data_IF_034443374882
#
_entry.id   IF_034443374882
#
_cell.length_a   1.000
_cell.length_b   1.000
_cell.length_c   1.000
_cell.angle_alpha   90.00
_cell.angle_beta   90.00
_cell.angle_gamma   90.00
#
_symmetry.space_group_name_H-M   'P 1'
#
loop_
_entity.id
_entity.type
_entity.pdbx_description
1 polymer ?
#
# COMPACT_ATOMS: atom_id res chain seq x y z
N UNK A 1 21.37 -39.68 47.53
CA UNK A 1 20.24 -38.86 47.15
C UNK A 1 20.01 -37.48 46.84
N UNK A 2 20.61 -36.82 47.81
CA UNK A 2 20.56 -35.10 47.39
C UNK A 2 20.96 -34.91 46.54
N UNK A 3 22.16 -35.82 45.95
CA UNK A 3 23.22 -35.08 44.55
C UNK A 3 21.97 -35.44 43.34
N UNK A 4 21.25 -36.57 43.31
CA UNK A 4 20.41 -37.11 42.52
C UNK A 4 19.26 -36.68 42.19
N UNK A 5 18.97 -35.66 43.71
CA UNK A 5 17.43 -34.76 43.50
C UNK A 5 17.97 -33.34 42.50
N UNK A 6 19.50 -33.18 43.36
CA UNK A 6 19.88 -31.79 42.16
C UNK A 6 20.15 -32.05 40.78
N UNK A 7 20.46 -33.12 39.99
CA UNK A 7 20.44 -33.51 39.12
C UNK A 7 19.08 -33.54 38.01
N UNK A 8 18.22 -34.19 38.65
CA UNK A 8 17.03 -34.17 38.13
C UNK A 8 16.24 -32.86 37.75
N UNK A 9 16.53 -32.41 39.40
CA UNK A 9 15.79 -30.59 39.39
C UNK A 9 17.05 -29.89 38.29
N UNK A 10 18.00 -29.92 37.73
CA UNK A 10 18.88 -28.85 36.75
C UNK A 10 18.39 -29.67 35.36
N UNK A 11 17.89 -31.12 35.56
CA UNK A 11 17.03 -31.19 33.50
C UNK A 11 15.87 -30.63 33.75
N UNK A 12 14.77 -30.90 34.85
CA UNK A 12 13.83 -29.80 34.56
C UNK A 12 14.12 -28.59 34.22
N UNK A 13 14.27 -27.91 34.81
CA UNK A 13 14.65 -26.37 34.80
C UNK A 13 15.45 -26.24 33.44
N UNK A 14 15.76 -26.88 32.73
CA UNK A 14 16.70 -26.75 31.44
C UNK A 14 15.56 -27.37 30.15
N UNK A 15 14.55 -28.13 30.94
CA UNK A 15 13.54 -28.45 29.61
C UNK A 15 12.46 -27.54 29.53
N UNK A 16 12.55 -27.00 31.37
CA UNK A 16 11.23 -25.93 31.16
C UNK A 16 11.67 -24.19 30.22
N UNK A 17 13.18 -24.01 30.75
CA UNK A 17 13.67 -23.14 29.36
C UNK A 17 13.71 -23.02 28.30
N UNK A 18 14.00 -24.29 27.51
CA UNK A 18 13.68 -24.62 26.24
C UNK A 18 11.91 -24.35 25.52
N UNK A 19 11.55 -24.89 26.77
CA UNK A 19 9.64 -25.01 26.30
C UNK A 19 9.37 -23.56 26.24
N UNK A 20 9.93 -22.45 27.43
CA UNK A 20 9.56 -21.00 27.38
C UNK A 20 10.26 -20.57 26.20
N UNK A 21 11.40 -20.55 25.84
CA UNK A 21 11.89 -20.29 24.46
C UNK A 21 11.13 -20.03 23.42
N UNK A 22 10.75 -21.71 23.27
CA UNK A 22 9.92 -22.00 22.21
C UNK A 22 8.64 -21.46 21.69
N UNK A 23 7.50 -21.35 22.81
CA UNK A 23 6.41 -20.66 23.01
C UNK A 23 6.53 -19.11 22.72
N UNK A 24 7.39 -18.44 23.32
CA UNK A 24 7.66 -16.84 23.09
C UNK A 24 7.54 -16.43 21.83
N UNK A 25 8.83 -17.42 20.92
CA UNK A 25 8.81 -17.45 19.59
C UNK A 25 7.39 -17.34 19.00
N UNK A 26 6.58 -18.63 19.08
CA UNK A 26 6.00 -18.78 18.60
C UNK A 26 4.51 -17.27 18.58
N UNK A 27 4.22 -16.74 20.19
CA UNK A 27 3.46 -15.80 19.70
C UNK A 27 4.00 -14.54 19.38
N UNK A 28 5.12 -14.37 19.57
CA UNK A 28 5.97 -13.13 18.30
C UNK A 28 5.11 -13.22 16.90
N UNK A 29 5.68 -14.30 16.18
CA UNK A 29 5.31 -14.90 14.79
C UNK A 29 3.91 -14.82 14.75
N UNK A 30 3.02 -15.20 15.49
CA UNK A 30 1.50 -15.20 15.27
C UNK A 30 0.56 -13.69 15.58
N UNK A 31 1.95 -12.52 16.23
CA UNK A 31 1.12 -11.81 16.54
C UNK A 31 1.60 -10.64 15.49
N UNK A 32 3.12 -10.57 14.82
CA UNK A 32 3.51 -10.07 13.52
C UNK A 32 2.17 -10.50 12.65
N UNK A 33 2.30 -12.02 12.40
CA UNK A 33 1.53 -12.78 10.92
C UNK A 33 0.02 -12.30 10.83
N UNK A 34 -0.65 -11.68 12.21
CA UNK A 34 -2.18 -11.19 12.71
C UNK A 34 -1.80 -9.96 12.36
N UNK A 35 -1.16 -8.89 12.58
CA UNK A 35 -1.00 -7.62 12.12
C UNK A 35 -0.59 -7.50 10.75
N UNK A 36 0.12 -8.15 10.03
CA UNK A 36 0.43 -8.35 8.67
C UNK A 36 -1.13 -8.29 8.02
N UNK A 37 -1.48 -9.45 8.47
CA UNK A 37 -3.10 -9.96 7.83
C UNK A 37 -3.54 -8.91 7.87
N UNK A 38 -3.78 -7.87 8.87
CA UNK A 38 -4.92 -7.44 9.44
C UNK A 38 -4.73 -6.11 8.41
N UNK A 39 -3.40 -5.72 8.35
CA UNK A 39 -3.46 -4.09 7.08
C UNK A 39 -3.26 -4.31 6.13
N UNK A 40 -2.88 -5.84 5.44
CA UNK A 40 -3.59 -6.12 3.97
C UNK A 40 -5.13 -6.30 4.00
N UNK A 41 -6.05 -6.69 5.28
CA UNK A 41 -7.20 -6.68 4.80
C UNK A 41 -7.89 -4.83 4.80
N UNK A 42 -7.37 -4.20 5.83
CA UNK A 42 -7.95 -2.61 5.74
C UNK A 42 -7.51 -2.34 4.90
N UNK A 43 -6.23 -2.06 4.04
CA UNK A 43 -5.99 -1.61 2.74
C UNK A 43 -6.60 -2.28 1.52
N UNK A 44 -7.16 -3.87 1.48
CA UNK A 44 -8.10 -4.24 0.60
C UNK A 44 -9.67 -3.49 0.79
N UNK A 45 -10.05 -3.07 2.11
CA UNK A 45 -11.17 -2.14 1.92
C UNK A 45 -11.30 -1.29 1.54
N UNK A 46 -9.90 -0.61 2.09
CA UNK A 46 -9.85 1.17 1.30
C UNK A 46 -9.81 0.70 -0.32
N UNK A 47 -9.04 0.12 -1.00
CA UNK A 47 -9.37 -0.12 -2.27
C UNK A 47 -10.48 -0.50 -3.08
N UNK A 48 -11.22 -1.67 -2.42
CA UNK A 48 -12.30 -1.84 -2.38
C UNK A 48 -13.44 -0.13 -2.14
N UNK A 49 -13.23 0.46 -1.05
CA UNK A 49 -13.95 1.51 -1.28
C UNK A 49 -13.59 2.43 -2.39
N UNK A 50 -12.73 2.56 -2.81
CA UNK A 50 -11.97 3.84 -3.73
C UNK A 50 -12.66 3.24 -5.26
N UNK A 51 -12.45 1.64 -5.40
CA UNK A 51 -12.94 0.83 -6.86
C UNK A 51 -14.38 1.39 -6.45
N UNK A 52 -15.15 1.42 -5.51
CA UNK A 52 -16.82 1.48 -5.71
C UNK A 52 -17.21 3.33 -5.74
N UNK A 53 -15.93 4.20 -5.26
CA UNK A 53 -16.28 5.01 -5.85
C UNK A 53 -16.01 5.75 -7.22
N UNK A 54 -14.96 5.06 -7.47
CA UNK A 54 -14.45 4.89 -9.39
C UNK A 54 -15.70 4.70 -10.32
N UNK A 55 -16.21 3.34 -10.03
CA UNK A 55 -17.46 2.58 -10.44
C UNK A 55 -18.71 3.75 -10.81
N UNK A 56 -19.05 4.31 -9.14
CA UNK A 56 -20.02 5.00 -9.43
C UNK A 56 -19.83 6.31 -9.75
N UNK A 57 -18.83 7.36 -9.92
CA UNK A 57 -18.10 8.15 -10.94
C UNK A 57 -18.31 8.02 -12.10
N UNK A 58 -17.88 6.87 -12.90
CA UNK A 58 -18.21 6.15 -14.25
C UNK A 58 -19.37 5.51 -14.88
N UNK A 59 -20.23 5.48 -13.61
CA UNK A 59 -21.70 5.10 -13.81
C UNK A 59 -22.69 6.07 -14.55
N UNK A 60 -22.38 7.30 -13.72
CA UNK A 60 -22.29 8.65 -14.54
C UNK A 60 -21.98 8.80 -16.50
N UNK A 61 -22.93 8.77 -17.63
CA UNK A 61 -22.41 8.86 -18.66
C UNK A 61 -22.11 10.31 -18.73
N UNK A 62 -21.86 11.51 -18.28
CA UNK A 62 -21.62 12.56 -18.60
C UNK A 62 -20.46 12.50 -18.22
N UNK A 63 -20.08 12.06 -16.59
CA UNK A 63 -18.25 11.40 -16.37
C UNK A 63 -17.53 10.99 -17.13
N UNK A 64 -18.23 9.76 -17.35
CA UNK A 64 -17.49 8.51 -18.45
C UNK A 64 -17.29 9.47 -20.02
N UNK A 65 -17.60 10.15 -20.41
CA UNK A 65 -17.92 11.01 -21.84
C UNK A 65 -16.16 12.52 -21.28
N UNK A 66 -16.51 12.64 -20.71
CA UNK A 66 -15.17 13.77 -20.12
C UNK A 66 -14.20 13.06 -19.80
N UNK A 67 -14.05 11.75 -19.23
CA UNK A 67 -12.73 10.91 -18.96
C UNK A 67 -12.51 10.46 -20.35
N UNK A 68 -13.38 10.14 -20.82
CA UNK A 68 -12.79 9.33 -22.18
C UNK A 68 -12.37 10.84 -23.20
N UNK A 69 -13.06 11.54 -23.31
CA UNK A 69 -12.66 13.01 -23.85
C UNK A 69 -11.26 14.00 -23.67
N UNK A 70 -11.12 13.29 -22.17
CA UNK A 70 -9.37 13.70 -21.84
C UNK A 70 -8.38 12.77 -22.19
N UNK A 71 -8.67 11.58 -22.40
CA UNK A 71 -7.89 10.28 -22.36
C UNK A 71 -7.34 10.57 -24.20
N UNK A 72 -8.22 10.72 -25.00
CA UNK A 72 -8.30 10.68 -26.03
C UNK A 72 -8.08 12.25 -27.28
N UNK A 73 -7.48 12.84 -26.33
CA UNK A 73 -8.16 14.34 -26.19
C UNK A 73 -8.89 15.05 -27.69
N UNK A 74 -10.12 14.38 -27.29
CA UNK A 74 -11.52 14.56 -28.33
C UNK A 74 -11.75 15.55 -27.93
N UNK A 75 -12.33 16.55 -28.64
CA UNK A 75 -13.28 17.63 -28.48
C UNK A 75 -14.81 17.72 -28.86
N UNK A 76 -15.73 18.62 -28.08
CA UNK A 76 -16.82 18.64 -28.56
C UNK A 76 -16.89 19.40 -30.13
N UNK A 77 -17.90 18.68 -30.88
CA UNK A 77 -18.72 20.16 -32.51
C UNK A 77 -18.85 21.32 -31.72
N UNK A 78 -17.55 22.06 -32.33
CA UNK A 78 -17.66 23.76 -31.77
C UNK A 78 -16.23 23.79 -30.91
N UNK A 79 -15.66 23.28 -30.43
CA UNK A 79 -14.95 23.44 -29.61
C UNK A 79 -13.61 23.84 -30.45
N UNK A 80 -13.44 25.24 -29.53
CA UNK A 80 -11.69 26.06 -30.38
C UNK A 80 -10.67 25.60 -30.14
N UNK A 81 -9.38 24.73 -30.65
CA UNK A 81 -8.17 24.80 -30.27
C UNK A 81 -7.77 26.22 -29.91
N UNK A 82 -6.62 26.45 -28.50
CA UNK A 82 -6.02 27.17 -28.54
C UNK A 82 -4.68 26.64 -28.53
N UNK A 83 -3.52 26.53 -29.69
CA UNK A 83 -2.34 26.32 -29.58
C UNK A 83 -1.32 27.48 -28.82
N UNK A 84 -0.95 27.22 -27.52
CA UNK A 84 -0.24 28.49 -26.89
C UNK A 84 1.27 27.53 -27.32
N UNK A 85 1.59 28.78 -28.22
CA UNK A 85 2.93 28.52 -28.60
C UNK A 85 4.28 29.79 -27.64
N UNK A 86 4.93 28.74 -26.95
CA UNK A 86 5.89 29.75 -25.96
C UNK A 86 6.56 30.50 -26.90
N UNK A 87 6.55 32.03 -26.82
CA UNK A 87 7.52 33.25 -27.44
C UNK A 87 8.83 32.70 -26.78
N UNK A 88 9.76 31.84 -27.42
CA UNK A 88 11.07 31.65 -27.20
C UNK A 88 11.32 33.14 -26.95
N UNK A 89 11.28 33.73 -25.95
CA UNK A 89 12.44 34.76 -25.68
C UNK A 89 13.66 34.72 -26.69
N UNK A 90 13.22 35.79 -27.35
CA UNK A 90 14.69 36.04 -27.91
C UNK A 90 15.95 36.45 -27.25
N UNK A 91 16.54 35.32 -26.89
CA UNK A 91 17.81 36.21 -26.44
C UNK A 91 18.67 36.42 -27.57
N UNK A 92 18.69 37.94 -27.67
CA UNK A 92 19.83 38.84 -28.27
C UNK A 92 20.88 38.79 -27.83
N UNK A 93 21.87 37.79 -28.34
CA UNK A 93 23.18 37.86 -28.02
C UNK A 93 23.64 38.99 -28.59
N UNK A 94 24.08 40.25 -28.37
CA UNK A 94 24.76 41.38 -29.26
C UNK A 94 26.04 40.86 -29.26
N UNK A 95 26.65 40.36 -30.25
CA UNK A 95 28.08 40.59 -30.33
C UNK A 95 28.86 41.70 -30.00
N UNK A 96 29.95 42.16 -28.87
CA UNK A 96 30.91 43.03 -29.47
C UNK A 96 32.39 41.72 -29.18
#
# INVERSE_FOLDING_TARGET
>A
MKLFAIIILSAIIIFLSVQIYRFSGLTVSAQNDFSVMKAKLDQAKLDAADFQSELDYYTNPVNLEKELRARFNYKSPGENMIIIVPSTSSATSSGQ
#
